data_IF_390177345884
#
_entry.id   IF_390177345884
#
_cell.length_a   1.000
_cell.length_b   1.000
_cell.length_c   1.000
_cell.angle_alpha   90.00
_cell.angle_beta   90.00
_cell.angle_gamma   90.00
#
_symmetry.space_group_name_H-M   'P 1'
#
loop_
_entity.id
_entity.type
_entity.pdbx_description
1 polymer ?
#
# COMPACT_ATOMS: atom_id res chain seq x y z
N UNK A 1 -33.97 -45.71 -32.67
CA UNK A 1 -33.62 -44.53 -32.88
C UNK A 1 -33.73 -44.01 -30.99
N UNK A 2 -31.98 -44.03 -30.62
CA UNK A 2 -31.46 -43.93 -29.32
C UNK A 2 -30.33 -43.73 -28.88
N UNK A 3 -29.82 -42.63 -29.88
CA UNK A 3 -28.89 -41.86 -29.43
C UNK A 3 -29.24 -39.72 -30.09
N UNK A 4 -29.93 -39.42 -29.52
CA UNK A 4 -30.69 -38.13 -30.01
C UNK A 4 -30.50 -37.06 -28.87
N UNK A 5 -29.77 -37.39 -27.52
CA UNK A 5 -30.13 -36.67 -26.44
C UNK A 5 -28.90 -36.50 -25.46
N UNK A 6 -27.62 -36.84 -25.91
CA UNK A 6 -26.32 -36.23 -25.56
C UNK A 6 -25.46 -34.55 -25.64
N UNK A 7 -26.18 -34.57 -27.45
CA UNK A 7 -25.03 -33.14 -27.57
C UNK A 7 -25.52 -32.10 -26.96
N UNK A 8 -26.69 -31.64 -26.58
CA UNK A 8 -27.24 -30.69 -26.61
C UNK A 8 -26.51 -29.62 -24.33
N UNK A 9 -25.62 -30.71 -24.20
CA UNK A 9 -25.23 -29.80 -22.48
C UNK A 9 -24.02 -29.15 -22.36
N UNK A 10 -23.24 -29.04 -23.48
CA UNK A 10 -21.90 -28.42 -22.96
C UNK A 10 -21.75 -26.73 -23.13
N UNK A 11 -22.70 -26.15 -23.84
CA UNK A 11 -22.66 -24.76 -24.20
C UNK A 11 -22.63 -23.60 -23.45
N UNK A 12 -23.46 -23.70 -22.32
CA UNK A 12 -23.47 -22.71 -21.15
C UNK A 12 -22.42 -22.61 -20.61
N UNK A 13 -20.94 -23.09 -20.32
CA UNK A 13 -19.77 -22.73 -19.53
C UNK A 13 -19.93 -20.88 -19.17
N UNK A 14 -20.59 -20.11 -17.74
CA UNK A 14 -20.21 -18.92 -17.81
C UNK A 14 -18.65 -19.05 -17.16
N UNK A 15 -18.14 -18.10 -18.03
CA UNK A 15 -16.35 -18.18 -17.80
C UNK A 15 -16.58 -17.32 -16.21
N UNK A 16 -16.42 -17.83 -15.28
CA UNK A 16 -16.36 -17.42 -14.24
C UNK A 16 -14.95 -16.43 -14.35
N UNK A 17 -14.80 -15.41 -14.33
CA UNK A 17 -13.53 -14.50 -13.78
C UNK A 17 -13.10 -14.95 -12.55
N UNK A 18 -12.39 -15.56 -13.04
CA UNK A 18 -11.27 -15.55 -11.27
C UNK A 18 -10.63 -14.47 -10.85
N UNK A 19 -11.62 -13.19 -10.15
CA UNK A 19 -10.42 -12.63 -10.18
C UNK A 19 -9.93 -12.77 -8.72
N UNK A 20 -8.39 -13.01 -9.31
CA UNK A 20 -7.37 -13.26 -7.79
C UNK A 20 -7.26 -11.55 -7.06
N UNK A 21 -8.55 -11.91 -5.95
CA UNK A 21 -8.26 -10.30 -5.66
C UNK A 21 -7.41 -11.05 -4.27
N UNK A 22 -6.29 -10.66 -4.29
CA UNK A 22 -5.10 -11.07 -2.86
C UNK A 22 -5.39 -9.33 -2.17
N UNK A 23 -6.69 -9.02 -2.26
CA UNK A 23 -6.76 -8.18 -0.79
C UNK A 23 -5.99 -9.16 0.18
N UNK A 24 -4.27 -8.62 0.67
CA UNK A 24 -3.79 -8.51 1.47
C UNK A 24 -4.67 -7.39 2.48
N UNK A 25 -5.94 -7.55 2.88
CA UNK A 25 -6.47 -6.92 3.68
C UNK A 25 -6.16 -7.04 4.91
N UNK A 26 -4.49 -6.30 5.49
CA UNK A 26 -4.22 -6.36 6.82
C UNK A 26 -5.38 -5.23 7.73
N UNK A 27 -6.30 -5.91 8.27
CA UNK A 27 -7.45 -5.40 8.94
C UNK A 27 -6.89 -5.11 10.14
N UNK A 28 -5.90 -4.22 10.64
CA UNK A 28 -5.49 -4.19 11.59
C UNK A 28 -6.47 -3.01 12.70
N UNK A 29 -7.72 -3.56 13.50
CA UNK A 29 -8.39 -2.86 14.16
C UNK A 29 -7.64 -2.13 15.48
N UNK A 30 -7.15 -0.62 14.92
CA UNK A 30 -6.28 -0.23 15.80
C UNK A 30 -7.08 1.10 15.72
N UNK A 31 -7.60 1.49 16.95
CA UNK A 31 -8.51 3.08 16.96
C UNK A 31 -7.07 4.21 15.96
N UNK A 32 -7.26 4.88 15.31
CA UNK A 32 -6.16 5.59 14.30
C UNK A 32 -5.73 6.58 14.72
N UNK A 33 -4.32 6.52 14.70
CA UNK A 33 -3.47 7.39 15.87
C UNK A 33 -3.00 8.72 14.88
N UNK A 34 -3.37 9.77 16.16
CA UNK A 34 -2.58 10.84 15.28
C UNK A 34 -1.16 10.72 15.62
N UNK A 35 0.07 10.90 13.97
CA UNK A 35 1.31 10.85 14.04
C UNK A 35 1.99 12.30 13.89
N UNK A 36 1.49 13.36 14.21
CA UNK A 36 1.64 14.84 13.76
C UNK A 36 1.89 15.35 12.74
N UNK A 37 1.61 14.42 11.61
CA UNK A 37 0.94 14.98 10.66
C UNK A 37 0.06 15.55 9.86
N UNK A 38 0.11 16.66 10.19
CA UNK A 38 -1.18 17.36 9.91
C UNK A 38 -1.02 18.15 8.05
N UNK A 39 -1.81 17.21 7.19
CA UNK A 39 -1.96 17.67 5.80
C UNK A 39 -3.49 18.47 5.53
N UNK A 40 -3.37 19.36 5.62
CA UNK A 40 -4.23 20.25 5.52
C UNK A 40 -5.42 20.38 3.89
N UNK A 41 -4.14 19.90 2.97
CA UNK A 41 -4.70 20.11 1.54
C UNK A 41 -3.92 18.65 1.12
N UNK A 42 -4.75 18.32 -0.08
CA UNK A 42 -3.71 16.99 -0.66
C UNK A 42 -2.16 16.88 -1.00
N UNK A 43 -1.77 16.13 -0.55
CA UNK A 43 -0.11 16.43 -0.89
C UNK A 43 0.34 16.43 -2.54
N UNK A 44 1.26 16.80 -2.99
CA UNK A 44 1.96 16.94 -4.55
C UNK A 44 2.77 15.84 -4.39
N UNK A 45 1.86 14.31 -5.38
CA UNK A 45 2.88 13.31 -5.39
C UNK A 45 3.60 13.25 -6.33
N UNK A 46 5.07 12.94 -6.38
CA UNK A 46 5.66 12.60 -7.71
C UNK A 46 6.57 11.33 -7.41
N UNK A 47 5.73 10.34 -8.87
CA UNK A 47 6.99 9.08 -8.94
C UNK A 47 8.33 8.88 -8.57
N UNK A 48 8.71 8.25 -7.50
CA UNK A 48 9.97 7.34 -7.93
C UNK A 48 10.41 6.77 -8.87
N UNK A 49 11.39 7.39 -9.49
CA UNK A 49 11.97 6.56 -11.35
C UNK A 49 12.21 5.13 -10.74
N UNK A 50 11.93 4.19 -11.83
CA UNK A 50 11.90 3.02 -11.63
C UNK A 50 11.28 1.94 -10.42
N UNK A 51 9.97 2.91 -9.74
CA UNK A 51 9.35 2.50 -8.84
C UNK A 51 8.18 2.36 -9.40
N UNK A 52 7.12 1.66 -8.60
CA UNK A 52 5.51 1.36 -8.53
C UNK A 52 5.02 2.43 -7.12
N UNK A 53 6.28 3.37 -7.17
CA UNK A 53 6.11 4.04 -5.63
C UNK A 53 5.75 5.52 -5.79
N UNK A 54 5.13 6.24 -5.72
CA UNK A 54 5.29 7.81 -5.54
C UNK A 54 5.37 7.93 -3.70
N UNK A 55 6.16 9.70 -4.08
CA UNK A 55 6.66 10.19 -2.63
C UNK A 55 6.17 11.53 -2.83
N UNK A 56 5.95 12.04 -1.68
CA UNK A 56 5.63 13.97 -1.32
C UNK A 56 6.68 14.30 -1.43
N UNK A 57 7.57 15.21 -2.29
CA UNK A 57 9.25 15.52 -2.11
C UNK A 57 8.64 17.17 -1.23
N UNK A 58 7.75 18.02 -1.07
CA UNK A 58 7.03 19.12 -0.10
C UNK A 58 7.30 18.87 1.27
N UNK A 59 6.59 17.66 1.64
CA UNK A 59 6.64 17.21 3.22
C UNK A 59 8.41 16.81 3.63
N UNK A 60 8.63 17.75 4.68
CA UNK A 60 9.63 16.96 5.34
C UNK A 60 9.09 15.71 6.55
N UNK A 61 8.57 14.53 5.57
CA UNK A 61 8.31 13.41 5.92
C UNK A 61 8.33 11.97 4.84
N UNK A 62 8.63 11.09 5.82
CA UNK A 62 9.09 9.95 4.87
C UNK A 62 7.40 9.27 4.51
N UNK A 63 6.97 9.64 3.53
CA UNK A 63 5.68 10.09 2.61
C UNK A 63 5.60 9.67 1.50
N UNK A 64 4.58 8.42 1.22
CA UNK A 64 4.81 7.68 0.13
C UNK A 64 3.39 6.80 -0.03
N UNK A 65 2.94 6.60 -1.58
CA UNK A 65 1.46 6.05 -2.06
C UNK A 65 2.14 4.81 -2.59
N UNK A 66 1.63 3.44 -2.64
CA UNK A 66 1.50 2.35 -3.03
C UNK A 66 0.47 1.85 -3.29
N UNK A 67 -0.33 1.43 -4.14
CA UNK A 67 -1.09 0.65 -4.49
C UNK A 67 -2.64 0.91 -3.84
N UNK A 68 -2.73 2.46 -3.81
CA UNK A 68 -4.24 2.65 -2.87
C UNK A 68 -4.10 3.27 -1.87
N UNK A 69 -2.73 2.90 -1.07
CA UNK A 69 -2.55 3.25 0.53
C UNK A 69 -1.52 4.30 0.48
N UNK A 70 -1.40 5.00 1.73
CA UNK A 70 -0.34 6.02 2.03
C UNK A 70 0.63 5.26 3.22
N UNK A 71 1.66 5.67 3.24
CA UNK A 71 2.68 5.09 3.84
C UNK A 71 3.38 6.56 4.12
N UNK A 72 3.87 6.21 6.24
CA UNK A 72 4.23 7.04 6.39
C UNK A 72 5.44 6.27 7.23
N UNK A 73 6.58 6.90 7.37
CA UNK A 73 7.57 6.12 8.15
C UNK A 73 8.46 7.37 9.44
N UNK A 74 8.14 7.16 10.30
CA UNK A 74 8.22 7.92 11.77
C UNK A 74 8.55 7.45 12.90
N UNK A 75 9.77 7.85 13.38
CA UNK A 75 10.24 7.22 14.99
C UNK A 75 10.54 5.89 14.00
N UNK A 76 10.46 4.59 14.39
CA UNK A 76 11.29 3.56 14.10
C UNK A 76 9.17 2.80 13.51
N UNK A 77 8.51 3.35 13.21
CA UNK A 77 6.84 2.39 13.21
C UNK A 77 6.87 2.84 11.22
N UNK A 78 6.40 1.61 10.49
CA UNK A 78 5.41 2.09 9.87
C UNK A 78 3.77 2.13 10.22
N UNK A 79 3.65 3.28 9.52
CA UNK A 79 2.00 3.75 9.56
C UNK A 79 1.27 3.84 7.90
N UNK A 80 0.07 3.08 7.93
CA UNK A 80 -0.63 3.15 7.03
C UNK A 80 -1.73 3.75 7.10
N UNK A 81 -2.61 4.64 6.16
CA UNK A 81 -4.22 4.86 5.92
C UNK A 81 -4.41 5.03 4.35
N UNK A 82 -5.94 4.70 3.92
CA UNK A 82 -6.21 4.69 2.88
C UNK A 82 -6.93 5.82 2.65
N UNK A 83 -6.45 7.19 3.82
CA UNK A 83 -6.54 8.76 3.29
C UNK A 83 -5.03 9.29 3.30
N UNK A 84 -5.09 10.23 2.77
CA UNK A 84 -3.71 11.19 2.76
C UNK A 84 -3.67 11.86 4.11
N UNK A 85 -4.04 12.21 4.18
CA UNK A 85 -4.52 12.61 6.40
C UNK A 85 -4.66 11.96 7.42
N UNK A 86 -4.47 10.53 7.27
CA UNK A 86 -5.19 9.61 8.23
C UNK A 86 -6.74 9.83 8.29
N UNK A 87 -7.09 8.70 9.21
CA UNK A 87 -6.23 8.06 10.22
C UNK A 87 -5.42 7.11 10.29
N UNK A 88 -4.26 6.97 11.30
CA UNK A 88 -2.94 6.23 10.64
C UNK A 88 -2.86 5.13 11.54
N UNK A 89 -3.08 4.04 10.91
CA UNK A 89 -2.54 2.35 11.38
C UNK A 89 -1.48 2.24 11.88
N UNK A 90 -0.66 1.89 12.77
CA UNK A 90 0.48 0.53 12.62
C UNK A 90 0.69 -0.13 12.19
N UNK A 91 1.25 -0.38 11.52
CA UNK A 91 1.80 -1.83 10.62
C UNK A 91 3.16 -2.19 10.80
N UNK A 92 3.74 -3.56 11.40
CA UNK A 92 4.97 -4.04 11.41
C UNK A 92 5.85 -4.20 10.04
N UNK A 93 7.15 -4.11 10.04
CA UNK A 93 7.96 -3.74 8.62
C UNK A 93 7.68 -5.10 7.99
N UNK A 94 7.46 -6.11 8.62
CA UNK A 94 7.11 -7.28 7.72
C UNK A 94 5.83 -7.19 6.82
N UNK A 95 4.57 -6.27 7.16
CA UNK A 95 3.26 -6.23 6.67
C UNK A 95 3.96 -4.78 5.32
N UNK A 96 4.75 -4.62 5.13
CA UNK A 96 4.93 -3.40 4.10
C UNK A 96 5.29 -3.56 3.13
N UNK A 97 4.93 -3.23 1.84
CA UNK A 97 5.14 -3.73 0.77
C UNK A 97 6.76 -3.46 0.00
N UNK A 98 7.21 -4.92 -0.06
CA UNK A 98 8.64 -4.70 -0.62
C UNK A 98 9.19 -3.64 -1.15
N UNK A 99 8.17 -2.96 -2.40
CA UNK A 99 8.62 -1.51 -2.97
C UNK A 99 9.01 -0.78 -2.61
N UNK A 100 7.95 -0.52 -1.48
CA UNK A 100 8.41 0.47 -0.27
C UNK A 100 9.38 0.81 0.16
N UNK A 101 10.36 -0.81 1.00
CA UNK A 101 11.40 -1.43 1.97
C UNK A 101 12.34 -0.67 1.03
N UNK A 102 12.57 -1.01 -0.47
CA UNK A 102 13.55 -0.58 -1.15
C UNK A 102 13.81 0.45 -2.22
N UNK A 103 12.42 1.31 -1.66
CA UNK A 103 12.94 2.84 -2.31
C UNK A 103 14.75 3.37 -2.01
N UNK A 104 15.23 4.24 -2.81
CA UNK A 104 16.45 4.70 -2.51
C UNK A 104 16.55 5.59 -1.38
N UNK A 105 17.66 5.52 -0.48
CA UNK A 105 17.10 6.28 0.91
C UNK A 105 17.15 7.68 0.19
N UNK A 106 17.83 8.35 -0.32
CA UNK A 106 17.85 9.32 -1.42
C UNK A 106 16.18 10.28 -1.10
N UNK A 107 15.30 9.14 -1.24
CA UNK A 107 13.51 9.20 -1.11
C UNK A 107 13.23 9.72 0.27
N UNK A 108 13.98 9.20 1.61
CA UNK A 108 13.62 9.42 2.48
C UNK A 108 13.81 11.22 3.02
N UNK A 109 12.81 11.35 3.47
CA UNK A 109 13.14 12.63 3.63
C UNK A 109 13.45 12.93 5.26
N UNK A 110 12.93 12.31 6.04
CA UNK A 110 13.89 11.85 7.49
C UNK A 110 15.11 10.72 7.75
N UNK A 111 16.17 10.85 8.36
CA UNK A 111 16.85 9.74 8.66
C UNK A 111 16.33 8.75 8.74
N UNK A 112 16.15 7.27 8.54
CA UNK A 112 15.99 6.44 9.33
C UNK A 112 16.79 5.83 10.59
N UNK A 113 16.27 6.17 11.56
CA UNK A 113 17.63 6.09 12.71
C UNK A 113 17.78 4.72 13.19
N UNK A 114 18.69 4.05 12.27
CA UNK A 114 19.34 3.28 12.46
C UNK A 114 21.18 3.25 12.46
N UNK A 115 21.70 4.32 12.51
CA UNK A 115 22.74 4.47 12.93
C UNK A 115 23.51 5.59 13.63
N UNK A 116 23.38 5.54 15.34
CA UNK A 116 24.37 5.73 16.26
C UNK A 116 24.34 4.81 16.91
N UNK A 117 25.43 3.90 17.38
CA UNK A 117 26.06 3.16 18.44
C UNK A 117 27.12 2.80 18.01
N UNK A 118 28.26 3.36 18.20
CA UNK A 118 29.91 2.44 18.22
C UNK A 118 29.96 0.95 17.95
#
# INVERSE_FOLDING_TARGET
MRHLLIAATVLLCPVISAQAQVQVGVSITSPGVSIGIDLPAYPTLVQVPGYPVYYAPQLDSNYFFYEGQYWVYQGDNWYTSAWYNGPWQVVLPTAVPVFILRIPVRYYRRPVLRTTQW
#
